data_IF_212171867329
#
_entry.id   IF_212171867329
#
_cell.length_a   1.000
_cell.length_b   1.000
_cell.length_c   1.000
_cell.angle_alpha   90.00
_cell.angle_beta   90.00
_cell.angle_gamma   90.00
#
_symmetry.space_group_name_H-M   'P 1'
#
loop_
_entity.id
_entity.type
_entity.pdbx_description
1 polymer ?
#
# COMPACT_ATOMS: atom_id res chain seq x y z
N UNK A 1 -6.87 -16.10 15.10
CA UNK A 1 -8.24 -16.21 15.78
C UNK A 1 -8.95 -15.78 14.27
N UNK A 2 -9.90 -16.28 13.66
CA UNK A 2 -10.45 -15.55 12.27
C UNK A 2 -11.82 -15.70 13.12
N UNK A 3 -12.07 -14.28 12.55
CA UNK A 3 -12.93 -13.30 12.58
C UNK A 3 -13.30 -12.57 13.98
N UNK A 4 -12.61 -11.45 14.41
CA UNK A 4 -13.39 -11.14 15.45
C UNK A 4 -14.62 -10.18 15.26
N UNK A 5 -15.45 -10.42 16.32
CA UNK A 5 -16.74 -10.52 17.07
C UNK A 5 -17.28 -9.70 18.10
N UNK A 6 -16.04 -8.95 18.30
CA UNK A 6 -16.35 -8.12 19.14
C UNK A 6 -15.56 -6.40 19.11
N UNK A 7 -16.02 -5.68 18.66
CA UNK A 7 -15.34 -4.20 18.27
C UNK A 7 -15.87 -3.61 19.64
N UNK A 8 -14.59 -2.47 19.70
CA UNK A 8 -14.20 -1.42 21.22
C UNK A 8 -15.59 -0.34 21.46
N UNK A 9 -16.33 -0.55 22.07
CA UNK A 9 -16.78 0.83 22.75
C UNK A 9 -16.25 2.01 22.97
N UNK A 10 -16.71 3.15 23.25
CA UNK A 10 -16.27 4.49 23.48
C UNK A 10 -15.60 4.18 24.77
N UNK A 11 -15.55 3.64 25.71
CA UNK A 11 -14.71 3.49 27.19
C UNK A 11 -13.41 2.83 26.93
N UNK A 12 -13.50 1.72 26.28
CA UNK A 12 -12.43 0.43 25.97
C UNK A 12 -11.78 1.48 24.82
N UNK A 13 -12.03 2.29 24.15
CA UNK A 13 -10.90 2.95 23.43
C UNK A 13 -10.22 4.00 24.09
N UNK A 14 -10.78 4.74 24.85
CA UNK A 14 -9.71 5.75 25.64
C UNK A 14 -9.37 4.93 26.55
N UNK A 15 -9.53 3.54 27.40
CA UNK A 15 -8.79 2.92 28.56
C UNK A 15 -7.82 2.57 27.36
N UNK A 16 -7.60 1.97 25.78
CA UNK A 16 -6.46 1.99 24.91
C UNK A 16 -5.67 3.00 24.55
N UNK A 17 -6.12 4.72 25.71
CA UNK A 17 -5.61 5.22 25.03
C UNK A 17 -5.88 6.03 23.55
N UNK A 18 -6.97 5.60 22.67
CA UNK A 18 -6.91 6.63 21.72
C UNK A 18 -8.25 7.94 22.04
N UNK A 19 -8.10 8.86 22.32
CA UNK A 19 -9.44 9.82 21.89
C UNK A 19 -9.72 9.70 21.13
N UNK A 20 -11.38 9.27 20.86
CA UNK A 20 -11.67 8.75 19.71
C UNK A 20 -13.28 10.07 20.62
N UNK A 21 -13.54 11.17 19.29
CA UNK A 21 -14.41 12.12 19.79
C UNK A 21 -16.18 11.73 19.54
N UNK A 22 -16.53 10.72 19.95
CA UNK A 22 -18.02 10.52 19.81
C UNK A 22 -18.42 9.72 20.97
N UNK A 23 -19.49 9.92 21.24
CA UNK A 23 -19.87 9.38 22.77
C UNK A 23 -21.00 7.94 22.26
N UNK A 24 -21.21 7.94 20.94
CA UNK A 24 -21.63 6.94 20.55
C UNK A 24 -21.01 5.71 20.38
N UNK A 25 -21.17 4.27 21.30
CA UNK A 25 -20.68 3.13 21.21
C UNK A 25 -21.39 2.33 20.00
N UNK A 26 -22.19 3.13 19.13
CA UNK A 26 -22.16 2.39 18.14
C UNK A 26 -21.32 2.96 16.27
N UNK A 27 -20.83 4.42 16.84
CA UNK A 27 -20.03 4.83 16.09
C UNK A 27 -18.58 4.50 16.78
N UNK A 28 -17.87 4.08 17.69
CA UNK A 28 -17.04 3.50 18.58
C UNK A 28 -16.57 2.18 17.27
N UNK A 29 -17.93 0.89 17.76
CA UNK A 29 -17.46 0.06 17.41
C UNK A 29 -17.56 -0.07 15.59
N UNK A 30 -17.96 1.04 15.07
CA UNK A 30 -18.35 1.12 13.59
C UNK A 30 -16.67 1.29 12.92
N UNK A 31 -16.17 2.49 13.98
CA UNK A 31 -14.79 2.84 14.08
C UNK A 31 -13.64 1.62 13.44
N UNK A 32 -13.81 0.91 14.79
CA UNK A 32 -13.16 -0.29 15.01
C UNK A 32 -12.74 -1.10 14.16
N UNK A 33 -14.42 -1.63 13.49
CA UNK A 33 -14.48 -2.69 12.77
C UNK A 33 -13.95 -2.43 11.23
N UNK A 34 -13.71 -0.69 10.81
CA UNK A 34 -13.45 -0.38 9.97
C UNK A 34 -12.62 -0.55 9.99
N UNK A 35 -11.37 -0.04 10.76
CA UNK A 35 -10.00 -0.50 11.08
C UNK A 35 -9.59 -1.51 10.77
N UNK A 36 -10.39 -2.52 11.81
CA UNK A 36 -9.93 -4.22 11.44
C UNK A 36 -10.19 -4.85 9.70
N UNK A 37 -11.08 -3.89 9.00
CA UNK A 37 -11.16 -4.28 7.70
C UNK A 37 -9.97 -3.95 7.05
N UNK A 38 -9.63 -2.58 7.30
CA UNK A 38 -8.45 -1.84 6.59
C UNK A 38 -7.24 -2.76 6.76
N UNK A 39 -7.25 -2.94 8.01
CA UNK A 39 -5.75 -3.50 8.38
C UNK A 39 -5.44 -4.93 8.08
N UNK A 40 -6.73 -5.66 8.71
CA UNK A 40 -6.58 -7.39 8.63
C UNK A 40 -7.08 -7.81 7.12
N UNK A 41 -7.67 -7.13 6.33
CA UNK A 41 -8.60 -7.20 5.16
C UNK A 41 -9.79 -8.53 5.37
N UNK A 42 -10.03 -7.92 6.88
CA UNK A 42 -11.66 -8.64 7.11
C UNK A 42 -12.90 -8.26 6.35
N UNK A 43 -13.60 -8.77 5.57
CA UNK A 43 -14.70 -8.54 5.34
C UNK A 43 -16.00 -9.14 5.77
N UNK A 44 -16.17 -8.76 6.98
CA UNK A 44 -17.25 -9.36 7.53
C UNK A 44 -18.61 -8.51 7.44
N UNK A 45 -18.42 -6.79 7.57
CA UNK A 45 -19.09 -6.23 7.35
C UNK A 45 -19.50 -5.97 5.65
N UNK A 46 -19.04 -6.37 4.79
CA UNK A 46 -18.78 -6.07 3.44
C UNK A 46 -17.98 -4.83 2.72
N UNK A 47 -16.84 -5.31 3.79
CA UNK A 47 -15.82 -4.61 3.49
C UNK A 47 -15.38 -3.23 4.10
N UNK A 48 -14.33 -2.03 3.59
CA UNK A 48 -14.01 -0.94 3.58
C UNK A 48 -14.90 0.09 3.43
N UNK A 49 -15.52 -0.20 2.14
CA UNK A 49 -16.19 1.09 1.74
C UNK A 49 -17.75 1.27 2.20
N UNK A 50 -18.68 -0.26 2.41
CA UNK A 50 -19.90 0.03 3.09
C UNK A 50 -19.48 0.07 4.70
N UNK A 51 -18.95 -0.04 5.11
CA UNK A 51 -18.43 -0.11 6.48
C UNK A 51 -17.91 1.51 7.11
N UNK A 52 -17.65 1.94 6.20
CA UNK A 52 -17.06 3.91 6.14
C UNK A 52 -18.26 4.19 5.99
N UNK A 53 -19.23 4.23 4.94
CA UNK A 53 -19.95 4.55 4.62
C UNK A 53 -21.35 4.24 5.89
N UNK A 54 -21.32 3.42 6.39
CA UNK A 54 -22.24 3.38 7.92
C UNK A 54 -21.66 3.83 8.84
N UNK A 55 -20.06 4.02 9.34
CA UNK A 55 -19.78 4.99 10.45
C UNK A 55 -19.90 6.32 10.18
N UNK A 56 -19.61 6.69 8.87
CA UNK A 56 -19.86 8.55 8.60
C UNK A 56 -21.15 8.65 8.83
N UNK A 57 -22.32 8.07 8.74
CA UNK A 57 -23.94 8.10 8.71
C UNK A 57 -24.16 8.16 10.35
N UNK A 58 -23.37 7.22 11.30
CA UNK A 58 -23.43 6.91 12.78
C UNK A 58 -23.58 8.38 13.59
N UNK A 59 -22.39 8.89 13.07
CA UNK A 59 -21.89 10.00 13.63
C UNK A 59 -21.36 11.26 12.82
N UNK A 60 -22.09 12.29 12.10
CA UNK A 60 -21.55 13.24 10.83
C UNK A 60 -20.47 14.08 11.46
N UNK A 61 -20.72 14.34 12.50
CA UNK A 61 -19.96 15.16 13.07
C UNK A 61 -18.75 14.71 13.88
N UNK A 62 -18.24 13.29 14.24
CA UNK A 62 -17.00 12.51 14.58
C UNK A 62 -15.98 12.95 13.60
N UNK A 63 -14.79 13.41 13.95
CA UNK A 63 -13.60 13.84 13.62
C UNK A 63 -12.81 12.66 13.44
N UNK A 64 -12.85 12.14 14.14
CA UNK A 64 -12.13 10.75 13.99
C UNK A 64 -12.63 9.70 12.56
N UNK A 65 -13.99 9.76 12.39
CA UNK A 65 -14.67 9.02 11.53
C UNK A 65 -14.23 9.71 10.14
N UNK A 66 -14.44 11.15 9.88
CA UNK A 66 -14.43 11.44 8.94
C UNK A 66 -12.71 12.22 8.68
N UNK A 67 -11.45 11.80 9.35
CA UNK A 67 -10.27 11.88 9.18
C UNK A 67 -10.11 10.59 9.05
N UNK A 68 -10.15 8.99 9.36
CA UNK A 68 -10.37 7.59 8.14
C UNK A 68 -10.40 7.83 6.90
N UNK A 69 -11.76 8.18 7.18
CA UNK A 69 -12.58 8.81 5.82
C UNK A 69 -11.13 9.58 4.49
N UNK A 70 -11.04 10.82 5.30
CA UNK A 70 -10.34 11.57 3.96
C UNK A 70 -8.55 10.53 3.81
N UNK A 71 -7.87 10.03 5.20
CA UNK A 71 -7.07 9.11 4.73
C UNK A 71 -7.44 8.19 3.08
N UNK A 72 -8.27 7.22 4.16
CA UNK A 72 -8.76 6.74 2.89
C UNK A 72 -9.12 6.57 1.59
N UNK A 73 -9.99 7.94 1.46
CA UNK A 73 -10.05 8.68 0.07
C UNK A 73 -8.46 9.09 -0.90
N UNK A 74 -7.24 9.43 0.02
CA UNK A 74 -6.34 10.16 -0.14
C UNK A 74 -5.27 8.74 -1.15
N UNK A 75 -5.69 7.12 -0.75
CA UNK A 75 -4.75 6.51 -1.47
C UNK A 75 -5.46 5.70 -2.42
N UNK A 76 -6.91 6.44 -2.82
CA UNK A 76 -7.50 6.46 -4.27
C UNK A 76 -7.37 7.24 -5.06
N UNK A 77 -6.85 8.59 -4.82
CA UNK A 77 -6.47 9.89 -5.68
C UNK A 77 -5.80 10.04 -6.57
N UNK A 78 -5.44 9.67 -7.61
CA UNK A 78 -4.91 10.24 -8.88
C UNK A 78 -3.36 11.18 -8.57
N UNK A 79 -3.47 11.88 -8.05
CA UNK A 79 -2.46 12.81 -7.36
C UNK A 79 -3.36 13.97 -6.45
N UNK A 80 -1.60 14.43 -6.02
CA UNK A 80 -2.09 15.82 -5.29
C UNK A 80 -2.59 16.95 -6.81
N UNK A 81 -3.81 17.48 -6.01
CA UNK A 81 -3.97 18.62 -6.82
C UNK A 81 -5.29 19.34 -6.39
N UNK A 82 -5.50 20.58 -6.81
CA UNK A 82 -6.60 21.36 -6.07
C UNK A 82 -8.17 20.48 -5.52
N UNK A 83 -8.68 19.81 -6.60
CA UNK A 83 -9.61 18.99 -6.82
C UNK A 83 -9.65 18.26 -5.35
N UNK A 84 -8.35 17.34 -5.14
CA UNK A 84 -8.06 16.59 -4.06
C UNK A 84 -8.25 17.02 -2.52
N UNK A 85 -6.98 18.07 -2.95
CA UNK A 85 -7.27 18.79 -1.88
C UNK A 85 -8.67 19.47 -1.09
N UNK A 86 -9.36 20.21 -1.95
CA UNK A 86 -10.50 20.36 -1.94
C UNK A 86 -11.45 19.69 -1.34
N UNK A 87 -11.55 18.13 -1.82
CA UNK A 87 -12.03 16.98 -1.18
C UNK A 87 -12.13 16.66 0.29
N UNK A 88 -10.60 16.74 0.35
CA UNK A 88 -9.90 16.59 1.80
C UNK A 88 -10.18 17.89 2.94
N UNK A 89 -10.75 18.39 2.36
CA UNK A 89 -11.04 19.80 3.08
C UNK A 89 -12.12 19.69 3.36
N UNK A 90 -12.94 19.58 2.87
CA UNK A 90 -14.51 19.34 2.73
C UNK A 90 -14.89 17.94 3.59
N UNK A 91 -14.24 16.86 3.37
CA UNK A 91 -14.23 15.90 4.35
C UNK A 91 -14.09 16.21 5.97
N UNK A 92 -12.99 16.89 5.94
CA UNK A 92 -12.48 17.16 7.39
C UNK A 92 -13.27 18.03 7.91
N UNK A 93 -14.03 19.39 7.26
CA UNK A 93 -14.61 19.98 7.69
C UNK A 93 -14.66 21.08 8.95
N UNK A 94 -15.39 21.06 9.80
CA UNK A 94 -14.30 21.63 11.10
C UNK A 94 -13.65 21.25 11.98
N UNK A 95 -12.94 20.12 11.36
CA UNK A 95 -11.80 19.61 12.46
C UNK A 95 -10.60 20.38 11.96
N UNK A 96 -10.78 21.23 10.83
CA UNK A 96 -9.71 22.07 10.62
C UNK A 96 -9.18 23.28 11.62
N UNK A 97 -10.37 23.59 12.35
CA UNK A 97 -10.28 24.56 13.61
C UNK A 97 -10.17 24.07 14.73
N UNK A 98 -10.25 23.06 15.07
CA UNK A 98 -10.10 21.78 16.02
C UNK A 98 -9.47 22.24 16.72
N UNK A 99 -9.35 22.31 18.61
CA UNK A 99 -8.00 22.69 19.49
C UNK A 99 -7.91 21.65 20.32
N UNK A 100 -8.30 20.58 19.79
CA UNK A 100 -7.83 19.05 20.02
C UNK A 100 -6.62 18.34 19.32
N UNK A 101 -5.67 18.92 20.37
CA UNK A 101 -4.51 17.97 19.89
C UNK A 101 -4.11 17.22 18.77
N UNK A 102 -4.81 16.13 19.00
CA UNK A 102 -5.03 14.51 18.56
C UNK A 102 -5.64 15.06 17.07
N UNK A 103 -6.49 15.50 16.99
CA UNK A 103 -7.16 16.19 16.04
C UNK A 103 -6.61 16.76 15.02
N UNK A 104 -6.00 17.69 15.88
CA UNK A 104 -5.43 18.67 14.71
C UNK A 104 -4.01 18.51 14.35
N UNK A 105 -3.63 17.53 14.65
CA UNK A 105 -2.46 16.89 14.48
C UNK A 105 -2.55 15.62 12.75
N UNK A 106 -4.00 15.00 13.45
CA UNK A 106 -4.12 14.36 11.54
C UNK A 106 -4.61 15.20 10.58
N UNK A 107 -5.52 16.29 11.40
CA UNK A 107 -5.72 17.08 10.38
C UNK A 107 -4.92 17.83 9.27
N UNK A 108 -3.85 18.06 9.95
CA UNK A 108 -2.92 18.64 9.50
C UNK A 108 -1.51 17.87 8.61
N UNK A 109 -1.56 16.46 8.87
CA UNK A 109 -1.38 15.60 8.10
C UNK A 109 -1.78 15.75 6.76
N UNK A 110 -3.53 14.81 6.80
CA UNK A 110 -4.12 14.94 5.59
C UNK A 110 -4.02 16.05 4.85
N UNK A 111 -4.08 17.47 5.67
CA UNK A 111 -4.01 18.51 4.47
C UNK A 111 -2.31 18.64 3.87
N UNK A 112 -1.09 18.48 4.59
CA UNK A 112 0.21 18.44 3.99
C UNK A 112 -0.09 17.41 2.62
N UNK A 113 -0.52 15.99 3.19
CA UNK A 113 -0.22 15.00 2.34
C UNK A 113 -1.65 15.69 1.00
N UNK A 114 -2.48 16.24 1.21
CA UNK A 114 -3.32 16.97 0.13
C UNK A 114 -2.91 17.43 -0.84
N UNK A 115 -1.83 18.84 -0.30
CA UNK A 115 -0.87 19.39 -1.48
C UNK A 115 -0.06 18.88 -1.45
N UNK A 116 0.25 17.15 -1.56
CA UNK A 116 2.11 16.29 -1.93
C UNK A 116 3.32 16.93 -1.15
N UNK A 117 2.73 16.96 0.32
CA UNK A 117 3.57 16.83 1.28
C UNK A 117 3.57 15.46 2.39
N UNK A 118 3.64 14.15 1.37
CA UNK A 118 3.54 13.29 1.97
C UNK A 118 4.76 12.95 3.32
N UNK A 119 5.92 13.44 2.81
CA UNK A 119 6.84 13.40 4.40
C UNK A 119 6.58 14.03 5.49
N UNK A 120 5.71 15.30 5.50
CA UNK A 120 5.14 16.09 6.44
C UNK A 120 4.24 15.44 6.90
N UNK A 121 3.23 14.92 6.68
CA UNK A 121 2.27 14.42 6.74
C UNK A 121 2.54 13.02 7.42
N UNK A 122 3.54 12.26 7.12
CA UNK A 122 4.42 11.16 8.24
C UNK A 122 4.63 11.50 8.98
N UNK A 123 5.89 12.58 9.25
CA UNK A 123 6.61 13.22 10.42
C UNK A 123 5.67 13.56 11.56
N UNK A 124 4.14 14.06 10.88
CA UNK A 124 3.49 14.44 11.86
C UNK A 124 2.57 13.27 12.54
N UNK A 125 2.62 12.13 11.72
CA UNK A 125 1.81 11.23 12.60
C UNK A 125 2.89 10.20 13.42
N UNK A 126 4.03 9.84 13.11
CA UNK A 126 5.24 9.94 13.88
C UNK A 126 4.72 10.54 15.48
N UNK A 127 4.93 11.73 15.06
CA UNK A 127 4.98 12.65 16.58
C UNK A 127 3.38 12.35 17.28
N UNK A 128 2.19 11.46 16.52
CA UNK A 128 1.46 11.25 17.25
C UNK A 128 1.68 9.93 17.88
N UNK A 129 1.79 8.95 17.36
CA UNK A 129 2.73 7.96 17.70
C UNK A 129 4.04 7.92 18.65
N UNK A 130 4.12 8.97 19.46
CA UNK A 130 4.77 9.20 20.84
C UNK A 130 4.46 9.32 21.69
N UNK A 131 2.78 9.86 21.61
CA UNK A 131 1.95 10.14 22.40
C UNK A 131 0.59 8.98 22.73
N UNK A 132 0.45 8.03 21.68
CA UNK A 132 -0.51 7.32 21.68
C UNK A 132 -0.07 6.35 20.83
N UNK A 133 0.76 5.62 21.44
CA UNK A 133 1.48 4.29 20.95
C UNK A 133 0.69 2.94 20.29
N UNK A 134 -0.60 3.28 21.08
CA UNK A 134 -1.75 2.04 20.88
C UNK A 134 -2.54 2.65 19.42
N UNK A 135 -2.32 3.48 18.69
CA UNK A 135 -2.76 4.15 17.68
C UNK A 135 -3.23 3.54 16.09
N UNK A 136 -3.43 2.49 16.27
CA UNK A 136 -2.92 1.28 14.87
C UNK A 136 -3.17 2.45 13.42
N UNK A 137 -4.42 3.21 13.53
CA UNK A 137 -4.89 3.65 12.41
C UNK A 137 -3.70 4.47 11.94
N UNK A 138 -3.47 5.85 13.02
CA UNK A 138 -1.98 6.34 12.71
C UNK A 138 -0.41 5.41 12.65
N UNK A 139 -0.40 4.50 12.99
CA UNK A 139 0.89 3.81 12.38
C UNK A 139 0.36 2.75 11.13
N UNK A 140 -0.58 2.45 10.56
CA UNK A 140 -0.88 2.39 9.49
C UNK A 140 -0.58 2.95 8.29
N UNK A 141 -1.16 4.58 8.84
CA UNK A 141 -0.79 5.93 7.86
C UNK A 141 0.71 5.85 7.83
N UNK A 142 1.57 5.83 8.77
CA UNK A 142 3.07 6.23 8.35
C UNK A 142 3.73 4.64 7.39
N UNK A 143 3.12 3.87 7.53
CA UNK A 143 3.45 2.61 6.92
C UNK A 143 3.42 2.45 5.45
N UNK A 144 1.54 2.88 5.44
CA UNK A 144 1.42 3.37 4.04
C UNK A 144 1.94 4.41 2.91
N UNK A 145 2.19 5.59 3.66
CA UNK A 145 3.01 6.99 3.52
C UNK A 145 4.43 6.64 3.62
N UNK A 146 5.04 5.73 4.45
CA UNK A 146 6.71 5.77 4.10
C UNK A 146 6.56 4.82 2.73
N UNK A 147 6.06 3.48 2.46
CA UNK A 147 6.25 3.16 1.32
C UNK A 147 5.72 3.61 0.55
N UNK A 148 5.55 4.85 -0.16
CA UNK A 148 4.57 5.57 -1.34
C UNK A 148 5.75 6.32 -1.10
N UNK A 149 6.90 6.69 -0.27
CA UNK A 149 7.89 7.62 -0.04
C UNK A 149 9.17 6.76 -0.30
N UNK A 150 9.25 5.84 -0.44
CA UNK A 150 10.34 4.48 -0.57
C UNK A 150 11.41 4.62 0.74
N UNK A 151 10.63 5.45 1.86
CA UNK A 151 11.50 5.28 3.22
C UNK A 151 10.85 3.90 4.31
N UNK A 152 12.47 2.95 3.39
CA UNK A 152 12.83 1.68 3.90
C UNK A 152 12.48 2.03 5.53
N UNK A 153 13.55 2.85 5.92
CA UNK A 153 13.83 3.02 7.64
C UNK A 153 12.62 2.96 8.09
N UNK A 154 12.14 4.10 7.38
CA UNK A 154 10.51 4.53 8.51
C UNK A 154 9.51 3.20 8.28
N UNK A 155 9.72 2.43 7.67
CA UNK A 155 8.48 1.14 7.57
C UNK A 155 9.00 0.17 8.85
N UNK A 156 10.76 0.22 8.87
CA UNK A 156 11.15 -0.53 9.79
C UNK A 156 10.92 0.02 11.19
N UNK A 157 11.12 1.47 11.38
CA UNK A 157 11.87 1.46 12.82
C UNK A 157 10.61 2.56 13.65
N UNK A 158 9.31 2.72 12.78
CA UNK A 158 7.95 3.19 13.04
C UNK A 158 7.50 2.17 14.08
N UNK A 159 7.48 0.87 12.99
CA UNK A 159 6.80 -0.60 14.13
C UNK A 159 7.60 -1.06 15.21
N UNK A 160 8.86 -0.45 14.92
CA UNK A 160 9.90 -1.37 16.13
C UNK A 160 9.59 -0.43 17.22
N UNK A 161 9.78 1.11 17.17
CA UNK A 161 9.30 1.68 18.17
C UNK A 161 7.94 1.30 19.43
N UNK A 162 6.81 0.87 18.48
CA UNK A 162 5.90 1.15 19.05
C UNK A 162 5.74 -0.57 19.79
N UNK A 163 6.07 -1.45 19.15
CA UNK A 163 6.32 -3.17 18.96
C UNK A 163 6.54 -3.52 20.69
N UNK A 164 7.35 -2.95 21.33
CA UNK A 164 7.68 -3.79 22.77
C UNK A 164 6.20 -3.00 23.57
N UNK A 165 5.93 -2.02 23.60
CA UNK A 165 4.50 -1.54 23.83
C UNK A 165 3.42 -2.37 24.10
N UNK A 166 3.52 -2.63 22.78
CA UNK A 166 1.77 -3.93 22.29
C UNK A 166 2.67 -4.69 22.79
N UNK A 167 3.48 -5.69 23.22
CA UNK A 167 3.90 -6.96 23.27
C UNK A 167 3.45 -6.76 24.97
N UNK A 168 3.96 -5.82 25.73
CA UNK A 168 3.72 -5.88 26.93
C UNK A 168 1.86 -5.94 27.07
N UNK A 169 1.19 -5.33 26.40
CA UNK A 169 -0.21 -4.95 26.48
C UNK A 169 -0.73 -6.78 26.67
N UNK A 170 -2.20 -6.85 26.93
CA UNK A 170 -2.78 -7.59 26.88
C UNK A 170 -2.37 -8.61 25.76
N UNK A 171 -2.30 -10.21 25.98
CA UNK A 171 -2.46 -10.83 24.43
C UNK A 171 -3.44 -11.04 23.53
N UNK A 172 -4.99 -10.41 24.07
CA UNK A 172 -6.21 -10.47 23.19
C UNK A 172 -6.38 -8.66 22.76
N UNK A 173 -5.41 -8.08 22.71
CA UNK A 173 -5.46 -6.57 22.09
C UNK A 173 -5.67 -6.96 20.97
N UNK A 174 -6.75 -6.41 20.15
CA UNK A 174 -7.13 -6.44 18.99
C UNK A 174 -5.85 -5.76 18.16
N UNK A 175 -5.74 -6.79 17.14
CA UNK A 175 -4.68 -6.15 15.52
C UNK A 175 -3.31 -6.46 15.95
N UNK A 176 -2.92 -6.86 17.75
CA UNK A 176 -1.60 -7.05 17.92
C UNK A 176 -0.85 -7.52 17.11
N UNK A 177 -1.14 -8.99 16.29
CA UNK A 177 -0.96 -9.76 15.31
C UNK A 177 -0.42 -9.01 14.08
N UNK A 178 -0.71 -7.93 13.81
CA UNK A 178 -0.47 -7.80 12.72
C UNK A 178 0.90 -6.56 12.22
N UNK A 179 0.95 -6.56 14.12
CA UNK A 179 2.25 -5.45 14.20
C UNK A 179 3.21 -6.23 13.60
N UNK A 180 2.84 -7.71 13.89
CA UNK A 180 4.12 -8.85 13.33
C UNK A 180 4.65 -8.93 12.08
N UNK A 181 3.70 -8.66 10.99
CA UNK A 181 3.37 -8.54 9.71
C UNK A 181 4.30 -7.08 9.01
N UNK A 182 3.92 -6.22 9.78
CA UNK A 182 4.18 -5.17 9.37
C UNK A 182 5.81 -4.65 9.98
N UNK A 183 6.41 -5.32 10.88
CA UNK A 183 7.68 -5.25 10.92
C UNK A 183 8.47 -6.02 10.66
N UNK A 184 8.11 -7.24 9.96
CA UNK A 184 8.44 -8.13 9.16
C UNK A 184 8.60 -7.91 8.07
N UNK A 185 7.80 -7.16 7.27
CA UNK A 185 7.87 -6.45 5.88
C UNK A 185 8.90 -5.27 5.98
N UNK A 186 9.07 -4.28 7.00
CA UNK A 186 10.02 -3.33 7.54
C UNK A 186 11.41 -4.07 7.28
N UNK A 187 11.90 -4.80 7.90
CA UNK A 187 12.85 -5.70 8.10
C UNK A 187 13.29 -6.11 7.04
N UNK A 188 12.18 -6.84 5.96
CA UNK A 188 12.59 -7.17 4.89
C UNK A 188 13.17 -6.07 3.91
N UNK A 189 12.32 -5.18 3.76
CA UNK A 189 12.77 -4.01 2.91
C UNK A 189 13.79 -2.99 3.47
N UNK A 190 14.68 -4.02 4.46
CA UNK A 190 15.77 -3.05 4.94
C UNK A 190 17.04 -4.64 4.90
N UNK A 191 16.51 -5.43 4.05
CA UNK A 191 17.80 -5.68 4.07
C UNK A 191 17.90 -7.32 5.19
N UNK A 192 17.28 -7.06 6.75
CA UNK A 192 17.36 -7.60 8.13
C UNK A 192 16.15 -9.25 7.28
N UNK A 193 16.77 -10.22 6.78
CA UNK A 193 16.34 -11.25 5.98
C UNK A 193 15.50 -12.00 6.92
N UNK A 194 16.83 -12.88 7.70
CA UNK A 194 16.18 -13.76 8.99
C UNK A 194 15.49 -13.06 10.06
N UNK A 195 15.46 -12.18 10.47
CA UNK A 195 14.82 -11.31 11.46
C UNK A 195 13.20 -11.29 10.48
N UNK A 196 13.46 -10.67 9.22
CA UNK A 196 11.99 -10.40 8.58
C UNK A 196 11.35 -12.05 8.64
N UNK A 197 11.73 -13.21 8.02
CA UNK A 197 11.57 -14.58 8.44
C UNK A 197 10.44 -14.89 9.42
N UNK A 198 11.30 -14.90 10.72
CA UNK A 198 11.33 -15.25 12.07
C UNK A 198 9.68 -14.02 12.81
N UNK A 199 9.94 -12.88 12.14
CA UNK A 199 8.58 -12.38 12.68
C UNK A 199 7.43 -12.23 12.01
N UNK A 200 7.75 -12.54 10.47
CA UNK A 200 6.44 -13.03 9.83
C UNK A 200 6.07 -14.72 10.40
N UNK A 201 7.11 -15.61 10.77
CA UNK A 201 6.28 -16.38 11.25
C UNK A 201 5.48 -16.40 12.55
N UNK A 202 5.80 -15.77 13.41
CA UNK A 202 5.30 -15.24 14.59
C UNK A 202 4.05 -14.52 14.43
N UNK A 203 3.88 -13.82 13.30
CA UNK A 203 2.34 -13.42 12.96
C UNK A 203 1.59 -14.09 12.36
N UNK A 204 1.85 -15.60 11.35
CA UNK A 204 1.17 -16.33 11.02
C UNK A 204 0.92 -17.31 11.99
N UNK A 205 1.63 -17.82 13.25
CA UNK A 205 1.35 -18.51 14.10
C UNK A 205 0.21 -17.61 14.86
N UNK A 206 0.30 -16.39 15.43
CA UNK A 206 -0.61 -15.72 15.79
C UNK A 206 -2.25 -15.27 14.96
N UNK A 207 -1.82 -15.20 13.87
CA UNK A 207 -3.16 -15.13 12.42
C UNK A 207 -2.45 -15.50 11.09
N UNK A 208 -2.77 -16.99 11.07
CA UNK A 208 -2.48 -17.80 9.83
C UNK A 208 -3.56 -16.72 8.37
N UNK A 209 -3.89 -15.81 8.45
CA UNK A 209 -4.72 -15.19 7.64
C UNK A 209 -4.42 -13.47 7.32
N UNK A 210 -3.00 -13.53 8.33
CA UNK A 210 -2.09 -12.57 7.75
C UNK A 210 -1.84 -11.98 7.02
N UNK A 211 -2.09 -11.76 5.55
CA UNK A 211 -1.34 -11.56 4.09
C UNK A 211 -0.40 -10.75 4.29
N UNK A 212 -0.58 -9.77 5.52
CA UNK A 212 1.03 -8.69 4.85
C UNK A 212 2.05 -9.82 6.19
N UNK A 213 1.90 -10.64 6.68
CA UNK A 213 2.66 -11.26 7.20
C UNK A 213 3.45 -12.72 6.22
N UNK A 214 2.20 -13.14 5.27
CA UNK A 214 2.75 -13.97 4.31
C UNK A 214 3.47 -13.28 3.27
N UNK A 215 3.09 -11.81 3.20
CA UNK A 215 4.10 -11.54 2.08
C UNK A 215 5.29 -10.59 2.47
N UNK A 216 5.43 -10.76 3.90
CA UNK A 216 6.63 -10.14 4.23
C UNK A 216 7.58 -11.84 4.39
N UNK A 217 7.39 -12.90 4.32
CA UNK A 217 7.57 -14.19 4.54
C UNK A 217 8.05 -14.39 2.99
N UNK A 218 7.42 -14.46 2.24
CA UNK A 218 7.53 -14.62 0.77
C UNK A 218 8.90 -13.36 0.56
N UNK A 219 9.14 -12.16 0.63
CA UNK A 219 10.39 -11.07 0.50
C UNK A 219 11.60 -12.14 1.14
N UNK A 220 11.19 -12.70 2.38
CA UNK A 220 12.20 -13.05 3.08
C UNK A 220 12.65 -14.29 2.02
N UNK A 221 11.63 -15.13 1.73
CA UNK A 221 12.00 -16.60 1.19
C UNK A 221 12.65 -16.36 -0.39
N UNK A 222 12.32 -15.30 -0.96
CA UNK A 222 12.50 -14.63 -2.16
C UNK A 222 13.91 -14.36 -1.81
N UNK A 223 14.74 -13.43 -1.06
CA UNK A 223 15.99 -12.89 -0.83
C UNK A 223 17.11 -13.82 -0.51
N UNK A 224 16.41 -14.99 0.23
CA UNK A 224 17.13 -16.40 0.16
C UNK A 224 17.54 -17.58 -0.74
N UNK A 225 16.50 -16.99 -1.75
CA UNK A 225 16.67 -18.40 -3.06
C UNK A 225 16.09 -19.26 -3.09
N UNK A 226 15.31 -19.43 -1.87
CA UNK A 226 14.56 -20.98 -1.37
C UNK A 226 12.96 -21.01 -2.10
N UNK A 227 12.84 -20.89 -3.76
CA UNK A 227 11.93 -20.13 -4.22
C UNK A 227 11.11 -21.66 -4.26
N UNK A 228 11.73 -22.83 -4.32
CA UNK A 228 11.00 -24.46 -4.30
C UNK A 228 10.16 -24.33 -2.60
N UNK A 229 10.99 -24.25 -1.38
CA UNK A 229 10.13 -23.74 -0.23
C UNK A 229 9.18 -22.46 -0.51
N UNK A 230 9.61 -21.43 -0.88
CA UNK A 230 8.13 -20.61 -1.23
C UNK A 230 7.26 -20.59 -1.97
N UNK A 231 6.81 -21.31 -3.09
CA UNK A 231 6.01 -22.06 -3.86
C UNK A 231 5.61 -23.13 -3.43
N UNK A 232 5.77 -24.19 -2.58
CA UNK A 232 4.94 -25.15 -1.31
C UNK A 232 4.08 -24.17 -0.70
N UNK A 233 5.12 -23.58 0.22
CA UNK A 233 3.99 -22.28 1.01
C UNK A 233 3.48 -21.59 0.46
N UNK A 234 2.93 -21.22 -0.75
CA UNK A 234 2.31 -20.49 -1.19
C UNK A 234 0.97 -21.28 -1.87
N UNK A 235 1.07 -22.25 -2.47
CA UNK A 235 0.18 -23.43 -2.72
C UNK A 235 -0.54 -23.69 -1.76
N UNK A 236 0.44 -24.12 -0.62
CA UNK A 236 -0.57 -24.68 0.64
C UNK A 236 -1.37 -23.70 1.65
N UNK A 237 -1.35 -22.29 1.58
CA UNK A 237 -1.64 -21.52 2.29
C UNK A 237 -2.45 -20.47 1.56
N UNK A 238 -2.86 -20.77 0.40
CA UNK A 238 -3.66 -20.35 -0.98
C UNK A 238 -4.83 -19.47 -0.53
N UNK A 239 -5.48 -20.66 0.36
CA UNK A 239 -7.10 -19.97 0.84
C UNK A 239 -7.04 -19.01 2.56
N UNK A 240 -5.56 -18.88 2.70
CA UNK A 240 -5.40 -17.87 4.44
C UNK A 240 -4.98 -16.31 4.10
N UNK A 241 -5.00 -15.74 2.74
CA UNK A 241 -4.53 -14.83 2.58
C UNK A 241 -5.08 -14.02 1.07
N UNK A 242 -5.33 -14.95 0.15
CA UNK A 242 -6.41 -14.34 -1.19
C UNK A 242 -7.91 -13.81 -1.04
N UNK A 243 -8.21 -13.98 0.73
CA UNK A 243 -9.26 -13.15 0.73
C UNK A 243 -8.76 -11.37 0.75
N UNK A 244 -7.84 -11.17 1.70
CA UNK A 244 -7.08 -9.76 1.28
C UNK A 244 -6.87 -9.17 -0.17
N UNK A 245 -7.57 -8.42 -0.67
CA UNK A 245 -8.05 -7.98 -2.12
C UNK A 245 -6.17 -7.14 -2.30
N UNK A 246 -6.39 -6.25 -1.25
CA UNK A 246 -5.12 -5.25 -0.89
C UNK A 246 -3.98 -5.41 -2.13
N UNK A 247 -3.57 -7.25 -1.25
CA UNK A 247 -2.03 -7.06 -1.43
C UNK A 247 -2.37 -9.04 -2.32
N UNK A 248 -3.37 -9.71 -2.31
CA UNK A 248 -3.60 -10.77 -2.96
C UNK A 248 -3.12 -10.80 -4.06
N UNK A 249 -3.29 -10.44 -5.06
CA UNK A 249 -2.70 -9.93 -6.27
C UNK A 249 -0.94 -10.00 -6.56
N UNK A 250 -0.60 -9.19 -5.66
CA UNK A 250 1.18 -8.66 -5.13
C UNK A 250 1.55 -10.35 -4.74
N UNK A 251 1.03 -10.86 -3.73
CA UNK A 251 1.75 -12.26 -3.23
C UNK A 251 2.08 -13.15 -4.85
N UNK A 252 0.34 -13.27 -5.27
CA UNK A 252 0.52 -14.01 -6.63
C UNK A 252 1.81 -13.34 -7.58
N UNK A 253 2.02 -12.54 -7.70
CA UNK A 253 2.93 -11.69 -8.51
C UNK A 253 4.37 -12.03 -8.07
N UNK A 254 4.49 -12.52 -6.65
CA UNK A 254 5.75 -13.14 -5.94
C UNK A 254 6.08 -14.34 -6.06
N UNK A 255 4.65 -14.87 -6.46
CA UNK A 255 4.46 -16.75 -6.80
C UNK A 255 4.57 -16.58 -8.33
N UNK A 256 4.46 -15.86 -8.94
CA UNK A 256 4.77 -15.72 -10.54
C UNK A 256 6.21 -15.39 -10.51
N UNK A 257 7.05 -14.75 -9.87
CA UNK A 257 8.61 -14.58 -10.20
C UNK A 257 9.51 -15.49 -9.50
N UNK A 258 8.91 -16.72 -8.66
CA UNK A 258 9.34 -18.22 -8.07
C UNK A 258 9.64 -18.70 -9.08
N UNK A 259 8.20 -18.87 -9.79
CA UNK A 259 8.03 -19.89 -11.00
C UNK A 259 9.17 -19.36 -11.92
N UNK A 260 9.45 -18.36 -12.36
CA UNK A 260 10.21 -17.27 -13.42
C UNK A 260 12.05 -17.69 -13.08
N UNK A 261 12.28 -17.84 -11.92
CA UNK A 261 13.55 -18.46 -11.50
C UNK A 261 13.64 -19.63 -11.63
N UNK A 262 12.36 -20.29 -11.50
CA UNK A 262 12.64 -21.72 -11.91
C UNK A 262 12.52 -22.41 -13.56
N UNK A 263 12.43 -21.75 -13.98
CA UNK A 263 11.92 -21.79 -15.77
C UNK A 263 10.84 -21.69 -16.04
N UNK A 264 9.99 -21.75 -14.83
CA UNK A 264 8.76 -22.49 -15.28
C UNK A 264 7.65 -21.31 -15.62
N UNK A 265 7.60 -20.47 -16.58
CA UNK A 265 7.87 -19.16 -17.59
C UNK A 265 6.36 -19.34 -18.16
N UNK A 266 5.46 -20.59 -18.17
CA UNK A 266 4.60 -20.78 -18.72
C UNK A 266 3.57 -21.22 -17.50
N UNK A 267 4.24 -21.41 -16.14
CA UNK A 267 3.09 -21.23 -14.83
C UNK A 267 3.28 -19.58 -14.13
N UNK A 268 4.07 -18.80 -14.45
CA UNK A 268 4.51 -17.40 -14.18
C UNK A 268 3.34 -16.88 -15.12
N UNK A 269 3.01 -16.95 -16.58
CA UNK A 269 2.30 -16.76 -17.39
C UNK A 269 0.63 -16.98 -17.29
N UNK A 270 0.20 -17.95 -16.72
CA UNK A 270 -0.62 -18.81 -16.13
C UNK A 270 -1.10 -17.88 -14.81
N UNK A 271 -0.65 -17.61 -14.22
CA UNK A 271 -0.28 -16.60 -12.43
C UNK A 271 -0.62 -15.21 -12.57
N UNK A 272 0.10 -14.76 -14.18
CA UNK A 272 -0.15 -13.37 -14.59
C UNK A 272 -1.71 -12.96 -15.30
N UNK A 273 -1.98 -14.16 -15.78
CA UNK A 273 -3.58 -14.16 -16.82
C UNK A 273 -4.72 -14.56 -15.50
N UNK A 274 -4.43 -15.34 -14.48
CA UNK A 274 -5.83 -16.01 -13.71
C UNK A 274 -5.81 -14.79 -12.21
N UNK A 275 -5.02 -14.50 -11.66
CA UNK A 275 -4.72 -14.15 -10.80
C UNK A 275 -4.35 -12.26 -10.92
N UNK A 276 -3.54 -11.60 -11.84
CA UNK A 276 -3.39 -10.35 -11.46
C UNK A 276 -3.90 -9.30 -13.06
N UNK A 277 -4.55 -10.21 -13.92
CA UNK A 277 -5.16 -9.42 -14.77
C UNK A 277 -6.73 -9.34 -14.86
N UNK A 278 -7.00 -10.93 -14.93
CA UNK A 278 -7.93 -11.06 -14.63
C UNK A 278 -8.75 -10.04 -13.24
N UNK A 279 -9.71 -9.27 -13.43
CA UNK A 279 -10.16 -8.37 -13.04
C UNK A 279 -11.86 -8.61 -13.27
N UNK A 280 -12.60 -9.17 -13.58
CA UNK A 280 -13.78 -9.49 -13.57
C UNK A 280 -14.59 -8.20 -14.63
N UNK A 281 -13.85 -8.01 -15.50
CA UNK A 281 -14.37 -6.55 -16.66
C UNK A 281 -14.14 -5.48 -15.61
N UNK A 282 -13.72 -4.81 -14.40
CA UNK A 282 -13.05 -4.07 -14.14
C UNK A 282 -12.19 -3.33 -14.22
N UNK A 283 -11.90 -2.11 -14.30
CA UNK A 283 -10.63 -1.41 -14.52
C UNK A 283 -9.50 -1.95 -13.37
N UNK A 284 -8.12 -2.07 -13.73
CA UNK A 284 -6.82 -2.61 -12.46
C UNK A 284 -6.94 -1.90 -11.94
N UNK A 285 -6.52 -2.23 -10.39
CA UNK A 285 -5.83 -1.16 -9.63
C UNK A 285 -4.88 -0.83 -10.03
N UNK A 286 -3.86 0.33 -9.73
CA UNK A 286 -2.60 0.62 -9.81
C UNK A 286 -1.51 -0.71 -9.41
N UNK A 287 -1.67 -1.02 -8.20
CA UNK A 287 -0.66 -2.03 -8.00
C UNK A 287 -0.73 -3.46 -9.17
N UNK A 288 -2.42 -3.77 -9.02
CA UNK A 288 -2.66 -4.85 -10.42
C UNK A 288 -1.53 -4.34 -11.83
N UNK A 289 -1.66 -3.36 -11.91
CA UNK A 289 -0.84 -2.66 -13.05
C UNK A 289 0.08 -2.56 -13.45
N UNK A 290 0.95 -2.26 -12.01
CA UNK A 290 2.45 -2.08 -12.02
C UNK A 290 3.09 -4.00 -11.71
N UNK A 291 2.45 -4.24 -10.82
CA UNK A 291 2.87 -6.14 -10.91
C UNK A 291 2.53 -6.74 -12.13
N UNK A 292 1.74 -6.69 -13.18
CA UNK A 292 1.51 -7.01 -14.33
C UNK A 292 2.76 -6.33 -15.49
N UNK A 293 2.64 -5.37 -15.43
CA UNK A 293 3.67 -4.58 -16.09
C UNK A 293 4.99 -4.82 -15.94
N UNK A 294 5.28 -5.27 -14.44
CA UNK A 294 7.04 -5.51 -14.38
C UNK A 294 7.26 -7.17 -14.45
N UNK A 295 6.31 -8.06 -14.64
CA UNK A 295 6.53 -9.20 -14.70
C UNK A 295 6.19 -9.72 -16.11
N UNK A 296 5.87 -9.04 -17.13
CA UNK A 296 5.78 -8.69 -18.59
C UNK A 296 6.75 -8.10 -18.82
N UNK A 297 7.41 -7.50 -18.13
CA UNK A 297 9.11 -7.33 -18.96
C UNK A 297 10.14 -7.83 -18.35
N UNK A 298 9.92 -8.26 -17.37
CA UNK A 298 10.72 -9.91 -16.81
C UNK A 298 10.37 -10.93 -17.48
N UNK A 299 9.64 -11.50 -17.91
CA UNK A 299 9.49 -12.77 -18.79
C UNK A 299 9.97 -12.41 -20.55
N UNK A 300 9.66 -10.58 -20.43
CA UNK A 300 10.72 -10.48 -21.83
C UNK A 300 12.09 -10.66 -21.80
N UNK A 301 12.52 -9.82 -20.89
CA UNK A 301 13.79 -9.65 -19.92
C UNK A 301 14.43 -11.15 -20.07
N UNK A 302 13.97 -12.54 -19.74
CA UNK A 302 14.31 -13.57 -19.90
C UNK A 302 13.96 -14.11 -20.86
N UNK A 303 13.76 -13.58 -21.94
CA UNK A 303 13.70 -14.44 -23.96
C UNK A 303 12.57 -15.42 -23.87
N UNK A 304 11.37 -14.77 -23.00
CA UNK A 304 9.93 -15.80 -22.93
C UNK A 304 9.25 -14.98 -23.61
N UNK A 305 8.23 -15.33 -24.44
CA UNK A 305 7.00 -15.16 -24.75
C UNK A 305 6.53 -14.10 -24.22
N UNK A 306 6.32 -12.94 -24.88
CA UNK A 306 5.43 -11.90 -24.08
C UNK A 306 4.13 -12.24 -24.45
N UNK A 307 2.73 -12.63 -23.65
CA UNK A 307 1.26 -12.09 -24.39
C UNK A 307 1.16 -11.43 -24.92
N UNK A 308 0.75 -11.56 -26.16
CA UNK A 308 0.58 -9.96 -26.60
C UNK A 308 -0.71 -9.87 -26.72
N UNK A 309 -1.78 -10.65 -26.37
CA UNK A 309 -3.19 -10.27 -26.63
C UNK A 309 -3.50 -9.90 -24.78
N UNK A 310 -2.90 -10.08 -23.79
CA UNK A 310 -3.23 -9.54 -22.01
C UNK A 310 -2.51 -8.23 -22.03
N UNK A 311 -2.33 -7.71 -23.67
CA UNK A 311 -1.60 -6.22 -23.28
C UNK A 311 -2.62 -4.90 -23.00
N UNK A 312 -4.05 -5.58 -23.72
CA UNK A 312 -4.96 -4.65 -24.12
C UNK A 312 -5.60 -3.70 -22.36
N UNK A 313 -5.43 -4.89 -21.48
CA UNK A 313 -5.78 -4.07 -20.14
C UNK A 313 -5.21 -3.26 -18.95
N UNK A 314 -3.46 -3.17 -19.86
CA UNK A 314 -2.39 -2.56 -19.27
C UNK A 314 -2.79 -1.29 -20.53
N UNK A 315 -3.00 -1.01 -21.75
CA UNK A 315 -2.81 -0.22 -22.14
C UNK A 315 -3.72 1.01 -22.25
N UNK A 316 -5.27 0.16 -21.78
CA UNK A 316 -6.36 0.91 -21.63
C UNK A 316 -6.41 1.62 -20.08
N UNK A 317 -5.87 0.83 -19.03
CA UNK A 317 -5.26 1.48 -18.03
C UNK A 317 -4.41 2.79 -18.58
N UNK A 318 -3.68 2.58 -19.10
CA UNK A 318 -2.17 3.49 -19.16
C UNK A 318 -2.75 4.98 -20.31
N UNK A 319 -3.59 4.60 -20.95
CA UNK A 319 -4.37 5.66 -21.66
C UNK A 319 -5.77 7.32 -20.62
N UNK A 320 -5.95 6.17 -19.51
CA UNK A 320 -6.53 6.78 -18.69
C UNK A 320 -6.09 7.63 -17.81
N UNK A 321 -4.66 6.87 -17.24
CA UNK A 321 -3.78 7.49 -15.84
C UNK A 321 -2.59 8.05 -16.31
N UNK A 322 -1.94 7.93 -17.68
CA UNK A 322 -1.21 8.38 -18.61
C UNK A 322 -0.24 9.41 -17.90
N UNK A 323 -1.16 10.71 -17.93
CA UNK A 323 -1.03 12.07 -17.05
C UNK A 323 -1.09 11.94 -15.35
N UNK A 324 -1.31 10.84 -14.64
CA UNK A 324 -1.20 11.28 -13.30
C UNK A 324 -0.01 11.79 -12.79
N UNK A 325 1.20 10.98 -13.02
CA UNK A 325 2.51 11.28 -12.61
C UNK A 325 2.55 11.17 -10.71
N UNK A 326 2.43 10.15 -10.04
CA UNK A 326 2.07 10.17 -8.79
C UNK A 326 3.50 9.83 -7.89
N UNK A 327 3.54 8.55 -8.46
CA UNK A 327 4.93 8.25 -8.04
C UNK A 327 5.96 7.79 -9.32
N UNK A 328 6.96 8.46 -8.93
CA UNK A 328 8.45 7.61 -10.00
C UNK A 328 7.99 5.69 -10.14
N UNK A 329 7.78 5.12 -9.41
CA UNK A 329 7.50 3.95 -9.71
C UNK A 329 6.84 3.79 -10.49
N UNK A 330 5.07 4.08 -10.46
CA UNK A 330 4.26 4.06 -11.63
C UNK A 330 5.01 4.82 -12.70
N UNK A 331 5.17 5.78 -12.65
CA UNK A 331 5.81 6.28 -14.07
C UNK A 331 6.90 5.48 -14.76
N UNK A 332 7.75 4.94 -14.28
CA UNK A 332 9.05 3.54 -14.50
C UNK A 332 8.01 2.51 -15.46
N UNK A 333 7.00 2.06 -14.40
CA UNK A 333 5.72 1.19 -15.11
C UNK A 333 5.18 1.31 -16.48
N UNK A 334 4.84 2.52 -16.54
CA UNK A 334 3.91 3.32 -17.88
C UNK A 334 5.20 2.98 -19.12
N UNK A 335 6.19 3.60 -18.72
CA UNK A 335 7.57 3.06 -19.62
C UNK A 335 7.19 1.52 -20.23
N UNK A 336 7.45 0.83 -19.31
CA UNK A 336 7.58 -0.55 -19.31
C UNK A 336 6.33 -0.92 -20.15
N UNK A 337 5.08 -0.69 -20.39
CA UNK A 337 3.78 -0.88 -21.08
C UNK A 337 4.25 -0.14 -22.30
N UNK A 338 4.51 0.88 -22.74
CA UNK A 338 4.86 2.02 -23.46
C UNK A 338 5.63 1.08 -24.19
N UNK A 339 6.74 0.62 -23.98
CA UNK A 339 8.00 -0.04 -24.55
C UNK A 339 7.21 -1.44 -25.35
N UNK A 340 6.57 -1.74 -24.47
CA UNK A 340 5.96 -3.28 -25.24
C UNK A 340 4.83 -2.92 -26.66
N UNK A 341 4.33 -1.93 -26.33
CA UNK A 341 3.26 -1.35 -27.53
C UNK A 341 4.42 -0.40 -28.61
N UNK A 342 5.15 -0.59 -28.34
CA UNK A 342 6.15 0.72 -29.44
C UNK A 342 5.56 1.79 -30.01
N UNK A 343 4.58 2.45 -29.08
CA UNK A 343 4.13 3.26 -28.93
C UNK A 343 4.93 4.84 -28.97
N UNK A 344 6.01 5.48 -30.03
CA UNK A 344 6.73 6.02 -29.71
C UNK A 344 6.20 7.68 -29.58
N UNK A 345 5.24 8.10 -30.06
CA UNK A 345 4.66 9.06 -29.96
C UNK A 345 3.87 9.37 -28.69
N UNK A 346 2.88 8.26 -27.45
CA UNK A 346 2.87 8.51 -26.27
C UNK A 346 3.32 8.23 -25.63
N UNK A 347 5.00 7.75 -25.59
CA UNK A 347 6.33 7.57 -24.95
C UNK A 347 6.31 9.70 -24.89
N UNK A 348 6.63 10.30 -25.83
CA UNK A 348 7.28 11.57 -25.97
C UNK A 348 6.45 12.38 -25.43
N UNK A 349 5.00 12.09 -24.97
CA UNK A 349 4.38 12.60 -24.66
C UNK A 349 4.05 12.78 -23.04
N UNK A 350 3.89 11.62 -22.77
CA UNK A 350 4.36 10.69 -21.32
C UNK A 350 5.53 11.55 -20.80
N UNK A 351 6.86 11.52 -21.21
CA UNK A 351 7.91 11.95 -20.77
C UNK A 351 8.02 13.64 -20.27
N UNK A 352 7.24 13.99 -21.69
CA UNK A 352 7.21 15.86 -21.43
C UNK A 352 6.28 15.98 -20.40
N UNK A 353 5.10 15.61 -20.42
CA UNK A 353 4.10 16.04 -19.21
C UNK A 353 4.37 15.48 -17.65
N UNK A 354 5.35 14.38 -17.91
CA UNK A 354 6.17 14.26 -16.51
C UNK A 354 6.63 15.07 -16.14
N UNK A 355 7.69 15.33 -17.08
CA UNK A 355 8.86 16.36 -16.57
C UNK A 355 8.08 18.30 -16.87
N UNK A 356 7.26 18.04 -17.01
CA UNK A 356 6.23 19.51 -16.98
C UNK A 356 5.59 19.83 -15.82
N UNK A 357 4.64 18.02 -15.19
CA UNK A 357 4.25 18.30 -13.67
C UNK A 357 5.45 18.70 -12.75
N UNK A 358 6.83 17.98 -12.60
CA UNK A 358 7.27 17.37 -11.07
C UNK A 358 8.30 18.15 -11.44
N UNK A 359 9.08 18.82 -12.62
CA UNK A 359 10.46 19.31 -12.46
C UNK A 359 10.99 20.23 -11.82
N UNK A 360 9.34 21.33 -11.97
CA UNK A 360 9.45 22.66 -10.51
C UNK A 360 8.96 22.51 -9.62
N UNK A 361 8.03 21.45 -9.12
CA UNK A 361 7.00 21.39 -8.19
C UNK A 361 8.17 21.05 -6.64
N UNK A 362 7.68 21.76 -5.77
CA UNK A 362 8.22 21.35 -4.90
C UNK A 362 8.12 20.42 -3.57
N UNK A 363 7.24 19.75 -4.14
CA UNK A 363 6.23 18.58 -3.62
C UNK A 363 7.52 17.18 -3.53
N UNK A 364 7.12 16.12 -2.80
CA UNK A 364 7.73 14.72 -3.04
C UNK A 364 8.09 14.60 -4.21
N UNK A 365 7.65 14.09 -4.38
CA UNK A 365 7.46 13.79 -6.15
C UNK A 365 8.55 14.74 -7.12
N UNK A 366 8.22 16.06 -7.28
CA UNK A 366 8.76 16.81 -7.56
C UNK A 366 10.76 16.72 -6.98
N UNK A 367 10.51 16.62 -5.92
CA UNK A 367 12.19 16.27 -4.85
C UNK A 367 12.54 14.90 -6.07
N UNK A 368 12.44 13.99 -5.90
CA UNK A 368 12.08 12.73 -6.74
C UNK A 368 12.63 12.46 -7.63
N UNK A 369 12.05 13.36 -8.71
CA UNK A 369 12.20 13.03 -10.30
C UNK A 369 13.35 14.21 -10.15
N UNK A 370 13.80 15.15 -9.47
CA UNK A 370 15.11 16.16 -9.20
C UNK A 370 16.50 15.13 -9.44
N UNK A 371 16.26 14.29 -8.44
CA UNK A 371 17.28 13.76 -8.10
C UNK A 371 17.71 12.19 -8.74
N UNK A 372 16.39 11.52 -9.13
CA UNK A 372 17.02 10.02 -9.74
C UNK A 372 15.98 10.08 -11.11
N UNK A 373 14.83 10.59 -11.41
CA UNK A 373 14.30 10.72 -12.61
C UNK A 373 14.85 10.81 -14.04
N UNK A 374 15.19 11.86 -14.17
CA UNK A 374 15.80 11.98 -15.60
C UNK A 374 17.01 10.99 -15.94
N UNK A 375 17.60 10.79 -14.58
CA UNK A 375 18.74 9.37 -14.98
C UNK A 375 17.87 8.41 -15.50
N UNK A 376 17.05 7.54 -14.71
CA UNK A 376 16.04 6.20 -14.76
C UNK A 376 15.61 6.82 -15.94
N UNK A 377 14.54 7.12 -16.69
CA UNK A 377 14.35 7.61 -17.73
C UNK A 377 15.08 7.27 -18.69
N UNK A 378 16.43 8.28 -19.03
CA UNK A 378 17.28 8.18 -19.54
C UNK A 378 18.18 6.55 -19.85
N UNK A 379 18.31 6.21 -19.05
CA UNK A 379 18.36 4.58 -19.08
C UNK A 379 17.54 3.47 -19.14
N UNK A 380 16.45 3.85 -19.38
CA UNK A 380 15.41 2.84 -19.98
C UNK A 380 15.57 2.94 -21.28
N UNK A 381 15.77 4.19 -21.71
CA UNK A 381 15.80 4.68 -23.05
C UNK A 381 17.15 4.01 -23.97
N UNK A 382 18.08 3.97 -23.12
CA UNK A 382 19.19 3.36 -23.84
C UNK A 382 19.48 2.07 -23.38
N UNK A 383 18.50 0.91 -22.48
CA UNK A 383 18.59 0.11 -22.37
C UNK A 383 17.75 -0.66 -23.69
N UNK A 384 16.54 0.08 -24.34
CA UNK A 384 15.88 -0.32 -24.83
C UNK A 384 16.34 -0.04 -26.45
N UNK A 385 17.43 0.68 -26.62
CA UNK A 385 18.38 0.93 -27.88
C UNK A 385 19.75 0.48 -27.98
N UNK A 386 19.68 -0.61 -26.79
CA UNK A 386 21.01 -1.28 -26.55
C UNK A 386 22.32 -0.74 -26.52
N UNK A 387 22.41 0.07 -25.40
CA UNK A 387 23.61 1.00 -25.08
C UNK A 387 23.65 0.48 -23.94
N UNK A 388 23.99 -0.20 -23.49
CA UNK A 388 24.13 -1.21 -22.07
C UNK A 388 25.49 -0.61 -21.47
N UNK A 389 26.32 0.12 -22.07
CA UNK A 389 27.79 0.90 -21.49
C UNK A 389 27.39 1.97 -20.97
N UNK A 390 26.37 2.73 -20.85
CA UNK A 390 26.00 3.86 -20.71
C UNK A 390 24.54 4.12 -19.78
#
# INVERSE_FOLDING_TARGET
MPFRDHWRDVKTLHNDGIPIDTTSDETAKLFDATLTQYIGCDKQLGGIKPSLSRLLASDPNCASSRILAAALGMFSMPRPSALAHAQVVETLGDTTISSNRYISLHTQALIDWSLGYRARATDTWETILLSYPFDIMTLRFVLDTSFHLGNQNMLRDSVARVLPIWESSSPHRPLKSHLYGMYAFGLAETNMVLRAEKQARVGLELNEHDAWATHALVHATEYMGRTSEGIDFLEKTDNHWHECDIIASHIDWHWALYELEQDNWEKAEEILQRCILNNNGKELSRLKYTDAASLIYRLKLAGHPCPSQSNSQLKQFLDVHLRDHQTLFNDVHHCFVLDNFADTETKKDFLRSLKETVESSDTDIGKSYREIGPRIFAALERFDEGDYAQ
#
